data_IF_206515292477
#
_entry.id   IF_206515292477
#
_cell.length_a   1.000
_cell.length_b   1.000
_cell.length_c   1.000
_cell.angle_alpha   90.00
_cell.angle_beta   90.00
_cell.angle_gamma   90.00
#
_symmetry.space_group_name_H-M   'P 1'
#
loop_
_entity.id
_entity.type
_entity.pdbx_description
1 polymer ?
#
# COMPACT_ATOMS: atom_id res chain seq x y z
N UNK A 1 12.69 -35.58 40.25
CA UNK A 1 11.96 -34.65 39.46
C UNK A 1 12.37 -33.75 38.22
N UNK A 2 12.32 -34.35 37.46
CA UNK A 2 12.80 -34.23 35.98
C UNK A 2 11.77 -33.13 35.16
N UNK A 3 12.31 -32.31 35.26
CA UNK A 3 12.07 -30.48 34.50
C UNK A 3 11.91 -30.99 32.86
N UNK A 4 10.88 -31.40 32.24
CA UNK A 4 10.92 -31.34 30.67
C UNK A 4 10.98 -29.96 30.26
N UNK A 5 11.59 -29.40 29.77
CA UNK A 5 11.77 -27.95 29.02
C UNK A 5 11.31 -28.31 27.53
N UNK A 6 9.91 -27.83 27.47
CA UNK A 6 9.50 -27.91 26.01
C UNK A 6 9.95 -26.82 25.04
N UNK A 7 11.13 -26.84 24.00
CA UNK A 7 11.06 -25.57 23.90
C UNK A 7 10.07 -25.67 22.35
N UNK A 8 9.38 -24.82 22.73
CA UNK A 8 8.49 -23.92 21.76
C UNK A 8 9.45 -24.06 20.37
N UNK A 9 9.88 -24.21 19.51
CA UNK A 9 10.39 -23.88 18.44
C UNK A 9 8.82 -23.01 17.38
N UNK A 10 8.88 -21.82 17.39
CA UNK A 10 7.99 -21.17 17.02
C UNK A 10 8.36 -20.75 15.60
N UNK A 11 8.21 -21.71 14.55
CA UNK A 11 8.32 -21.78 12.63
C UNK A 11 7.48 -20.49 12.23
N UNK A 12 8.20 -19.84 12.37
CA UNK A 12 7.56 -18.28 11.73
C UNK A 12 7.83 -18.69 10.76
N UNK A 13 6.25 -19.26 9.48
CA UNK A 13 5.58 -19.36 8.51
C UNK A 13 5.63 -17.88 8.03
N UNK A 14 6.83 -17.57 7.52
CA UNK A 14 6.72 -16.70 6.20
C UNK A 14 6.09 -17.41 5.08
N UNK A 15 4.28 -17.36 5.43
CA UNK A 15 3.76 -17.31 4.09
C UNK A 15 4.03 -16.66 2.91
N UNK A 16 4.66 -16.70 2.14
CA UNK A 16 4.78 -16.26 0.82
C UNK A 16 3.63 -15.30 1.03
N UNK A 17 3.49 -14.04 0.74
CA UNK A 17 2.25 -13.39 0.27
C UNK A 17 2.02 -13.81 -1.13
N UNK A 18 1.41 -14.06 -2.19
CA UNK A 18 1.37 -14.66 -3.16
C UNK A 18 1.10 -13.06 -4.01
N UNK A 19 2.20 -12.54 -4.47
CA UNK A 19 2.39 -11.58 -5.14
C UNK A 19 1.13 -12.11 -6.70
N UNK A 20 -0.14 -11.37 -6.70
CA UNK A 20 -0.59 -11.51 -7.52
C UNK A 20 -0.09 -10.18 -8.63
N UNK A 21 0.15 -11.24 -9.95
CA UNK A 21 1.05 -10.60 -11.34
C UNK A 21 -0.45 -10.11 -11.80
N UNK A 22 -0.58 -8.47 -11.95
CA UNK A 22 -1.71 -8.23 -12.78
C UNK A 22 -1.05 -7.88 -14.09
N UNK A 23 -1.03 -8.43 -15.52
CA UNK A 23 -1.24 -8.42 -16.82
C UNK A 23 -2.46 -7.55 -17.47
N UNK A 24 -1.65 -6.20 -17.58
CA UNK A 24 -2.42 -5.53 -18.01
C UNK A 24 -1.98 -5.96 -19.86
N UNK A 25 -2.73 -6.80 -20.62
CA UNK A 25 -3.16 -6.75 -21.43
C UNK A 25 -3.95 -5.61 -22.25
N UNK A 26 -2.49 -4.62 -23.03
CA UNK A 26 -2.91 -3.60 -23.65
C UNK A 26 -3.72 -4.20 -25.51
N UNK A 27 -5.12 -4.54 -25.43
CA UNK A 27 -5.66 -4.59 -26.47
C UNK A 27 -6.13 -2.73 -26.89
N UNK A 28 -5.10 -2.29 -27.36
CA UNK A 28 -5.37 -1.02 -27.62
C UNK A 28 -7.26 -0.39 -28.18
N UNK A 29 -7.33 0.09 -26.98
CA UNK A 29 -9.03 -0.26 -27.01
C UNK A 29 -9.60 0.86 -28.33
N UNK A 30 -10.03 0.55 -29.78
CA UNK A 30 -10.32 0.82 -30.71
C UNK A 30 -11.64 1.67 -30.70
N UNK A 31 -12.04 1.75 -28.99
CA UNK A 31 -13.47 2.34 -28.67
C UNK A 31 -12.65 4.10 -28.08
N UNK A 32 -11.51 4.01 -27.63
CA UNK A 32 -11.28 5.53 -27.20
C UNK A 32 -11.63 5.83 -25.97
N UNK A 33 -11.63 4.38 -24.63
CA UNK A 33 -11.72 4.36 -23.67
C UNK A 33 -10.50 3.03 -23.60
N UNK A 34 -9.74 3.48 -21.99
CA UNK A 34 -8.42 2.43 -21.54
C UNK A 34 -8.38 2.25 -20.44
N UNK A 35 -7.46 1.04 -20.23
CA UNK A 35 -7.13 1.60 -18.97
C UNK A 35 -5.98 2.00 -18.99
N UNK A 36 -5.88 2.59 -17.90
CA UNK A 36 -4.41 3.89 -17.35
C UNK A 36 -2.94 2.78 -17.75
N UNK A 37 -2.07 3.62 -18.16
CA UNK A 37 -0.71 2.70 -17.95
C UNK A 37 -0.19 2.22 -16.72
N UNK A 38 -0.99 2.49 -15.47
CA UNK A 38 -0.58 2.22 -14.10
C UNK A 38 -1.19 1.23 -14.07
N UNK A 39 -0.16 0.02 -13.13
CA UNK A 39 -0.57 -1.12 -12.78
C UNK A 39 -1.99 -1.27 -11.90
N UNK A 40 -2.94 -2.21 -11.94
CA UNK A 40 -3.76 -2.51 -11.04
C UNK A 40 -3.31 -2.50 -9.62
N UNK A 41 -3.97 -2.39 -8.68
CA UNK A 41 -4.09 -2.70 -7.16
C UNK A 41 -4.68 -4.32 -6.90
N UNK A 42 -4.20 -5.05 -7.22
CA UNK A 42 -4.54 -6.43 -6.66
C UNK A 42 -4.53 -7.20 -5.65
N UNK A 43 -5.39 -7.25 -4.61
CA UNK A 43 -5.19 -8.33 -3.41
C UNK A 43 -6.67 -9.02 -2.91
N UNK A 44 -6.23 -9.93 -2.14
CA UNK A 44 -7.41 -10.51 -1.53
C UNK A 44 -7.63 -10.07 -0.51
N UNK A 45 -9.07 -10.15 -0.06
CA UNK A 45 -10.15 -9.84 1.12
C UNK A 45 -9.42 -10.39 2.14
N UNK A 46 -10.19 -10.01 3.32
CA UNK A 46 -10.59 -11.13 4.40
C UNK A 46 -11.53 -12.05 4.47
N UNK A 47 -12.09 -12.17 3.32
CA UNK A 47 -12.99 -13.04 3.07
C UNK A 47 -12.40 -14.54 1.84
N UNK A 48 -11.35 -13.47 1.71
CA UNK A 48 -10.27 -14.54 0.31
C UNK A 48 -10.98 -14.11 -1.01
N UNK A 49 -11.66 -13.24 -1.41
CA UNK A 49 -12.13 -12.73 -2.35
C UNK A 49 -11.02 -11.69 -3.46
N UNK A 50 -10.66 -12.23 -4.41
CA UNK A 50 -9.68 -11.44 -5.35
C UNK A 50 -10.14 -10.18 -5.63
N UNK A 51 -9.76 -9.24 -4.87
CA UNK A 51 -10.09 -7.54 -5.59
C UNK A 51 -9.08 -6.42 -6.30
N UNK A 52 -10.20 -6.17 -7.44
CA UNK A 52 -9.02 -5.36 -8.52
C UNK A 52 -9.42 -4.00 -8.71
N UNK A 53 -8.24 -3.13 -8.07
CA UNK A 53 -8.54 -1.79 -8.35
C UNK A 53 -7.88 -1.07 -9.37
N UNK A 54 -8.54 -0.65 -10.48
CA UNK A 54 -7.45 0.55 -11.43
C UNK A 54 -8.38 1.64 -11.84
N UNK A 55 -7.76 1.92 -12.42
CA UNK A 55 -8.18 3.49 -13.27
C UNK A 55 -8.44 2.97 -14.85
N UNK A 56 -10.05 3.64 -15.51
CA UNK A 56 -9.95 4.16 -16.86
C UNK A 56 -9.95 5.66 -17.35
N UNK A 57 -9.32 5.79 -18.28
CA UNK A 57 -9.31 7.02 -18.60
C UNK A 57 -10.18 7.29 -20.02
N UNK A 58 -10.85 8.25 -20.61
CA UNK A 58 -11.65 8.51 -21.24
C UNK A 58 -10.67 9.26 -22.03
N UNK A 59 -10.11 8.65 -23.66
CA UNK A 59 -9.49 9.39 -24.81
C UNK A 59 -10.48 10.01 -25.48
N UNK A 60 -11.51 10.13 -25.45
CA UNK A 60 -12.50 10.93 -26.38
C UNK A 60 -12.84 12.70 -26.36
N UNK A 61 -13.28 13.19 -26.83
CA UNK A 61 -13.41 14.69 -26.63
C UNK A 61 -15.05 14.83 -25.68
N UNK A 62 -15.92 14.03 -25.74
CA UNK A 62 -16.88 13.56 -25.00
C UNK A 62 -16.98 12.98 -23.76
N UNK A 63 -18.02 13.27 -23.06
CA UNK A 63 -18.01 12.41 -21.90
C UNK A 63 -19.04 11.24 -21.89
N UNK A 64 -18.51 10.53 -21.41
CA UNK A 64 -18.99 8.70 -21.31
C UNK A 64 -19.58 8.31 -20.73
N UNK A 65 -20.89 7.43 -20.55
CA UNK A 65 -21.04 6.74 -19.27
C UNK A 65 -21.33 5.16 -19.21
N UNK A 66 -21.84 4.14 -18.13
CA UNK A 66 -21.69 2.67 -18.34
C UNK A 66 -20.42 2.19 -18.77
N UNK A 67 -19.34 2.55 -18.34
CA UNK A 67 -18.06 2.12 -18.93
C UNK A 67 -18.37 0.83 -17.75
N UNK A 68 -18.06 -0.62 -18.74
CA UNK A 68 -18.39 -2.02 -18.17
C UNK A 68 -16.40 -2.22 -18.29
N UNK A 69 -15.91 -2.78 -17.57
CA UNK A 69 -14.84 -3.60 -17.37
C UNK A 69 -14.95 -5.22 -17.25
N UNK A 70 -14.41 -6.08 -18.20
CA UNK A 70 -14.11 -7.48 -17.19
C UNK A 70 -13.05 -7.16 -17.21
N UNK A 71 -12.79 -8.82 -16.20
CA UNK A 71 -11.79 -9.02 -15.69
C UNK A 71 -11.99 -10.72 -15.89
N UNK A 72 -10.76 -11.00 -16.05
CA UNK A 72 -10.79 -12.90 -15.61
C UNK A 72 -10.09 -13.02 -15.22
N UNK A 73 -10.09 -14.02 -14.09
CA UNK A 73 -9.34 -14.61 -12.96
C UNK A 73 -8.50 -15.64 -13.42
N UNK A 74 -7.26 -16.13 -13.14
CA UNK A 74 -6.41 -17.23 -13.55
C UNK A 74 -6.08 -17.43 -12.14
N UNK A 75 -5.44 -19.17 -12.40
CA UNK A 75 -3.93 -19.47 -11.77
C UNK A 75 -3.04 -19.37 -12.44
N UNK A 76 -2.06 -19.29 -11.53
CA UNK A 76 -0.64 -19.56 -12.25
C UNK A 76 -0.23 -21.19 -12.94
N UNK A 77 -0.39 -20.88 -14.36
CA UNK A 77 0.28 -21.79 -14.79
C UNK A 77 0.73 -21.01 -15.83
N UNK A 78 2.35 -22.01 -15.62
CA UNK A 78 3.26 -21.52 -16.73
C UNK A 78 2.88 -21.58 -18.26
N UNK A 79 3.20 -21.02 -18.63
CA UNK A 79 3.72 -20.89 -20.28
C UNK A 79 2.90 -21.59 -21.18
N UNK A 80 2.12 -21.18 -22.04
CA UNK A 80 1.78 -21.30 -23.36
C UNK A 80 0.82 -21.82 -23.55
N UNK A 81 -0.38 -21.70 -23.13
CA UNK A 81 -1.84 -21.94 -23.95
C UNK A 81 -2.81 -20.82 -24.06
N UNK A 82 -4.05 -20.72 -24.53
CA UNK A 82 -5.10 -20.03 -24.51
C UNK A 82 -6.08 -20.41 -22.65
N UNK A 83 -5.67 -19.94 -22.03
CA UNK A 83 -6.12 -20.43 -20.55
C UNK A 83 -7.58 -19.64 -20.39
N UNK A 84 -8.38 -20.78 -19.88
CA UNK A 84 -9.90 -20.54 -19.55
C UNK A 84 -9.84 -20.16 -18.25
N UNK A 85 -10.36 -18.75 -18.15
CA UNK A 85 -10.32 -18.14 -17.05
C UNK A 85 -11.29 -19.21 -15.64
N UNK A 86 -10.34 -18.96 -14.51
CA UNK A 86 -10.79 -19.68 -13.53
C UNK A 86 -12.82 -19.12 -13.32
N UNK A 87 -12.49 -17.95 -13.37
CA UNK A 87 -14.08 -17.14 -13.40
C UNK A 87 -14.31 -15.58 -13.74
N UNK A 88 -14.89 -14.80 -14.39
CA UNK A 88 -14.69 -13.80 -15.11
C UNK A 88 -15.97 -12.81 -14.67
N UNK A 89 -15.77 -11.85 -14.14
CA UNK A 89 -16.67 -10.57 -13.55
C UNK A 89 -16.51 -9.20 -14.29
N UNK A 90 -17.95 -8.71 -14.61
CA UNK A 90 -18.11 -7.42 -15.47
C UNK A 90 -18.13 -6.53 -14.39
N UNK A 91 -17.78 -5.28 -13.96
CA UNK A 91 -18.13 -4.49 -13.34
C UNK A 91 -18.05 -3.24 -14.38
N UNK A 92 -18.52 -1.74 -13.42
CA UNK A 92 -18.76 -0.85 -13.70
C UNK A 92 -17.67 0.31 -13.08
N UNK A 93 -17.32 1.32 -13.76
CA UNK A 93 -16.05 2.63 -13.71
C UNK A 93 -17.40 2.82 -12.25
N UNK A 94 -16.56 3.58 -11.19
CA UNK A 94 -16.79 4.24 -10.14
C UNK A 94 -17.45 5.11 -10.47
N UNK A 95 -17.15 6.60 -11.43
CA UNK A 95 -17.78 7.54 -12.21
C UNK A 95 -19.17 7.16 -12.42
N UNK A 96 -20.08 7.57 -12.56
CA UNK A 96 -21.73 7.32 -13.61
C UNK A 96 -21.37 7.54 -14.66
N UNK A 97 -20.57 9.03 -14.62
CA UNK A 97 -19.99 9.78 -16.53
C UNK A 97 -18.58 10.47 -16.19
N UNK A 98 -18.40 9.92 -16.91
CA UNK A 98 -16.38 9.91 -17.08
C UNK A 98 -16.53 11.53 -18.25
N UNK A 99 -15.67 12.46 -17.50
CA UNK A 99 -15.48 13.32 -18.27
C UNK A 99 -14.89 13.55 -19.70
N UNK A 100 -15.18 14.19 -20.78
CA UNK A 100 -14.01 14.07 -21.89
C UNK A 100 -12.64 14.45 -21.42
N UNK A 101 -11.68 13.49 -21.64
CA UNK A 101 -10.16 13.34 -21.24
C UNK A 101 -9.90 13.20 -19.57
N UNK A 102 -11.25 12.80 -19.17
CA UNK A 102 -11.26 12.61 -17.49
C UNK A 102 -11.09 11.11 -17.22
N UNK A 103 -10.83 10.76 -15.66
CA UNK A 103 -10.40 9.39 -15.78
C UNK A 103 -11.76 9.04 -14.27
N UNK A 104 -11.43 7.49 -13.98
CA UNK A 104 -12.59 7.07 -13.46
C UNK A 104 -12.11 6.08 -12.49
N UNK A 105 -12.00 5.45 -11.50
CA UNK A 105 -11.70 4.27 -10.74
C UNK A 105 -12.84 3.17 -10.93
N UNK A 106 -12.55 2.09 -10.89
CA UNK A 106 -12.73 1.23 -10.88
C UNK A 106 -12.55 0.38 -9.77
N UNK A 107 -13.67 -0.65 -9.04
CA UNK A 107 -12.87 -1.78 -7.87
C UNK A 107 -14.59 -2.85 -8.14
N UNK A 108 -13.78 -4.20 -9.04
CA UNK A 108 -14.25 -5.04 -9.19
C UNK A 108 -13.77 -6.35 -8.04
N UNK A 109 -14.53 -7.22 -7.87
CA UNK A 109 -14.13 -8.18 -6.95
C UNK A 109 -14.65 -9.96 -7.09
N UNK A 110 -13.97 -10.69 -7.00
CA UNK A 110 -13.96 -12.24 -7.94
C UNK A 110 -15.78 -12.72 -6.97
N UNK A 111 -16.21 -13.67 -7.73
CA UNK A 111 -17.86 -13.94 -7.43
C UNK A 111 -17.41 -14.65 -6.21
N UNK A 112 -16.53 -15.47 -6.23
CA UNK A 112 -16.20 -16.57 -5.04
C UNK A 112 -14.72 -16.57 -4.58
N UNK A 113 -14.49 -16.76 -2.93
CA UNK A 113 -13.54 -16.94 -2.57
C UNK A 113 -12.29 -17.58 -3.25
N UNK A 114 -11.40 -17.87 -3.97
CA UNK A 114 -10.42 -18.73 -4.55
C UNK A 114 -8.88 -18.29 -4.16
N UNK A 115 -8.48 -19.47 -3.29
CA UNK A 115 -6.98 -19.02 -3.13
C UNK A 115 -5.63 -19.03 -4.35
N UNK A 116 -6.09 -19.98 -5.77
CA UNK A 116 -5.94 -20.34 -6.81
C UNK A 116 -5.97 -19.07 -7.70
N UNK A 117 -6.52 -18.14 -7.38
CA UNK A 117 -6.42 -16.75 -8.23
C UNK A 117 -4.92 -16.49 -7.99
N UNK A 118 -4.33 -16.43 -8.97
CA UNK A 118 -2.71 -15.52 -8.79
C UNK A 118 -2.76 -14.21 -9.76
N UNK A 119 -3.45 -14.75 -11.09
CA UNK A 119 -3.09 -13.58 -12.24
C UNK A 119 -4.80 -13.39 -12.49
N UNK A 120 -5.11 -11.86 -13.00
CA UNK A 120 -5.88 -11.05 -13.50
C UNK A 120 -5.51 -10.43 -14.83
N UNK A 121 -6.47 -10.69 -15.61
CA UNK A 121 -6.35 -9.86 -16.69
C UNK A 121 -7.85 -8.90 -16.92
N UNK A 122 -7.30 -8.20 -17.82
CA UNK A 122 -8.20 -6.75 -17.91
C UNK A 122 -8.59 -6.22 -19.55
N UNK A 123 -9.95 -6.26 -19.73
CA UNK A 123 -10.53 -5.37 -20.61
C UNK A 123 -11.56 -4.40 -20.83
N UNK A 124 -11.95 -3.44 -21.35
CA UNK A 124 -13.03 -2.50 -21.35
C UNK A 124 -13.57 -3.45 -22.53
N UNK A 125 -14.73 -3.19 -22.00
CA UNK A 125 -15.65 -3.84 -22.79
C UNK A 125 -17.07 -3.58 -23.58
N UNK A 126 -17.28 -2.27 -22.67
CA UNK A 126 -18.44 -1.30 -23.27
C UNK A 126 -18.54 0.39 -23.39
N UNK A 127 -18.76 1.33 -23.79
CA UNK A 127 -19.60 2.63 -23.05
C UNK A 127 -20.58 2.89 -23.92
N UNK A 128 -21.40 3.88 -23.40
CA UNK A 128 -22.48 5.19 -23.99
C UNK A 128 -21.40 6.39 -23.97
N UNK A 129 -22.39 7.13 -24.95
CA UNK A 129 -22.01 8.60 -25.20
C UNK A 129 -22.94 8.97 -24.17
N UNK A 130 -22.41 10.06 -23.23
CA UNK A 130 -23.52 10.73 -22.52
C UNK A 130 -23.29 12.64 -22.10
N UNK A 131 -24.13 12.81 -21.24
CA UNK A 131 -24.03 14.72 -21.41
C UNK A 131 -23.06 14.79 -20.13
N UNK A 132 -22.71 16.08 -20.51
CA UNK A 132 -21.70 16.68 -19.27
C UNK A 132 -22.35 16.30 -17.81
N UNK A 133 -21.95 16.34 -17.02
CA UNK A 133 -22.83 16.51 -15.77
C UNK A 133 -21.92 18.16 -15.32
N UNK A 134 -22.95 18.83 -14.48
CA UNK A 134 -22.69 20.33 -14.10
C UNK A 134 -21.58 20.36 -13.20
N UNK A 135 -21.08 20.98 -13.09
CA UNK A 135 -20.11 21.47 -11.94
C UNK A 135 -20.75 22.08 -10.86
N UNK A 136 -21.68 21.83 -10.31
CA UNK A 136 -22.27 22.45 -9.48
C UNK A 136 -22.30 21.65 -7.90
N UNK A 137 -21.38 21.05 -7.57
CA UNK A 137 -20.89 20.47 -6.31
C UNK A 137 -19.66 20.86 -6.07
N UNK A 138 -19.45 21.51 -4.58
CA UNK A 138 -17.68 21.80 -4.23
C UNK A 138 -17.49 20.72 -3.08
N UNK A 139 -15.70 20.21 -3.51
CA UNK A 139 -15.76 19.50 -2.25
C UNK A 139 -14.81 20.28 -1.11
N UNK A 140 -14.72 20.38 -0.38
CA UNK A 140 -13.76 21.27 0.87
C UNK A 140 -13.48 19.68 1.61
N UNK A 141 -12.36 19.72 1.36
CA UNK A 141 -11.52 18.31 2.82
C UNK A 141 -11.49 19.19 3.49
N UNK A 142 -11.79 19.00 4.95
CA UNK A 142 -10.50 18.76 6.37
C UNK A 142 -9.24 18.34 6.22
N UNK A 143 -8.56 17.98 7.83
CA UNK A 143 -8.09 17.73 7.91
C UNK A 143 -8.08 15.88 8.15
N UNK A 144 -7.06 14.95 7.28
CA UNK A 144 -7.02 13.73 7.00
C UNK A 144 -6.06 13.25 7.94
N UNK A 145 -6.66 12.21 8.97
CA UNK A 145 -5.65 11.32 9.80
C UNK A 145 -6.07 10.30 9.63
N UNK A 146 -4.52 9.39 9.32
CA UNK A 146 -4.28 8.35 9.09
C UNK A 146 -4.01 7.60 10.56
N UNK A 147 -4.92 6.73 11.00
CA UNK A 147 -4.56 5.50 12.23
C UNK A 147 -4.56 4.15 11.97
N UNK A 148 -5.49 3.55 12.61
CA UNK A 148 -6.01 2.33 12.37
C UNK A 148 -7.12 2.21 11.34
N UNK A 149 -7.55 3.48 11.25
CA UNK A 149 -8.71 3.69 10.61
C UNK A 149 -8.24 5.26 10.00
N UNK A 150 -9.10 5.22 8.38
CA UNK A 150 -8.53 7.10 7.53
C UNK A 150 -9.90 7.61 8.48
N UNK A 151 -8.94 8.84 8.93
CA UNK A 151 -10.59 9.59 9.46
C UNK A 151 -10.43 10.99 8.27
N UNK A 152 -11.68 11.53 8.01
CA UNK A 152 -11.71 12.61 6.92
C UNK A 152 -13.03 13.29 6.87
N UNK A 153 -13.16 14.75 7.90
CA UNK A 153 -14.33 14.91 7.20
C UNK A 153 -14.31 15.94 6.14
N UNK A 154 -15.03 16.49 5.71
CA UNK A 154 -15.33 17.30 4.55
C UNK A 154 -16.32 17.53 4.23
N UNK A 155 -16.87 18.83 3.51
CA UNK A 155 -17.93 19.29 3.61
C UNK A 155 -18.12 19.39 1.95
N UNK A 156 -19.52 19.15 1.76
CA UNK A 156 -20.06 19.14 0.12
C UNK A 156 -21.21 20.22 0.07
N UNK A 157 -20.64 20.75 -0.53
CA UNK A 157 -21.90 22.37 -1.14
C UNK A 157 -22.42 22.42 -2.43
N UNK A 158 -23.78 22.56 -2.08
CA UNK A 158 -24.01 22.59 -3.90
C UNK A 158 -24.34 24.36 -3.95
N UNK A 159 -23.55 24.49 -5.07
CA UNK A 159 -23.39 25.98 -5.40
C UNK A 159 -24.33 25.97 -6.66
N UNK A 160 -25.20 25.22 -6.96
CA UNK A 160 -26.15 25.65 -7.89
C UNK A 160 -27.35 25.49 -7.61
N UNK A 161 -28.57 26.07 -8.24
CA UNK A 161 -29.72 26.73 -8.09
C UNK A 161 -31.09 25.91 -7.71
N UNK A 162 -31.03 24.57 -8.12
CA UNK A 162 -31.31 23.21 -7.74
C UNK A 162 -31.32 22.40 -6.49
N UNK A 163 -31.90 22.17 -5.71
CA UNK A 163 -31.82 21.11 -4.83
C UNK A 163 -30.93 19.83 -5.34
N UNK A 164 -30.01 19.21 -5.30
CA UNK A 164 -29.17 18.08 -5.30
C UNK A 164 -29.49 16.71 -4.45
N UNK A 165 -29.62 15.75 -5.00
CA UNK A 165 -30.34 14.56 -4.08
C UNK A 165 -29.59 13.09 -4.63
N UNK A 166 -29.18 12.37 -3.80
CA UNK A 166 -28.66 11.25 -3.88
C UNK A 166 -27.21 11.59 -4.45
N UNK A 167 -26.19 12.03 -3.67
CA UNK A 167 -24.80 12.23 -3.71
C UNK A 167 -23.72 11.37 -3.12
N UNK A 168 -23.19 10.99 -3.77
CA UNK A 168 -21.97 9.69 -3.69
C UNK A 168 -20.63 10.66 -3.48
N UNK A 169 -20.21 10.37 -2.32
CA UNK A 169 -19.23 11.02 -2.25
C UNK A 169 -17.88 9.92 -2.05
N UNK A 170 -16.72 10.21 -2.43
CA UNK A 170 -15.59 9.27 -2.94
C UNK A 170 -14.63 9.88 -2.00
N UNK A 171 -14.21 8.87 -1.10
CA UNK A 171 -12.99 9.21 -0.89
C UNK A 171 -11.80 7.97 -1.22
N UNK A 172 -10.96 8.46 -2.46
CA UNK A 172 -9.83 7.68 -2.92
C UNK A 172 -8.45 7.80 -2.62
N UNK A 173 -7.95 6.59 -2.08
CA UNK A 173 -6.52 6.57 -1.73
C UNK A 173 -5.50 6.17 -2.76
N UNK A 174 -4.45 6.33 -2.81
CA UNK A 174 -3.13 6.60 -3.97
C UNK A 174 -2.27 5.94 -2.98
N UNK A 175 -1.22 4.96 -3.75
CA UNK A 175 0.45 4.87 -2.87
C UNK A 175 1.08 5.79 -3.53
N UNK A 176 2.30 5.22 -2.92
CA UNK A 176 3.22 6.21 -3.62
C UNK A 176 4.59 6.16 -4.31
N UNK A 177 3.74 4.81 -5.22
CA UNK A 177 4.12 4.66 -6.78
C UNK A 177 4.45 6.01 -7.47
N UNK A 178 5.31 5.67 -8.51
CA UNK A 178 5.15 6.38 -10.03
C UNK A 178 5.06 5.77 -11.05
N UNK A 179 3.87 6.09 -11.55
CA UNK A 179 2.84 7.27 -11.28
C UNK A 179 1.64 6.22 -10.14
N UNK A 180 1.23 7.10 -9.17
CA UNK A 180 0.29 6.53 -8.16
C UNK A 180 -0.56 5.37 -8.48
N UNK A 181 -0.72 4.53 -7.95
CA UNK A 181 -2.17 3.41 -8.05
C UNK A 181 -3.26 3.74 -7.08
N UNK A 182 -4.21 3.58 -7.54
CA UNK A 182 -5.55 4.01 -6.17
C UNK A 182 -5.42 2.41 -5.71
N UNK A 183 -5.36 2.41 -4.76
CA UNK A 183 -5.54 1.14 -3.47
C UNK A 183 -6.59 1.02 -2.36
N UNK A 184 -7.00 1.97 -2.61
CA UNK A 184 -8.68 2.11 -1.65
C UNK A 184 -9.94 3.23 -1.91
N UNK A 185 -10.54 2.89 -2.19
CA UNK A 185 -12.10 3.12 -2.51
C UNK A 185 -12.76 3.58 -1.19
N UNK A 186 -13.57 4.44 -0.92
CA UNK A 186 -14.84 4.64 0.18
C UNK A 186 -15.59 5.32 -0.62
N UNK A 187 -16.87 5.42 -0.38
CA UNK A 187 -18.09 6.10 -0.42
C UNK A 187 -19.01 6.17 0.40
N UNK A 188 -19.52 7.02 0.73
CA UNK A 188 -20.56 8.04 1.36
C UNK A 188 -21.60 8.56 0.81
N UNK A 189 -23.10 7.89 0.74
CA UNK A 189 -24.33 8.84 0.50
C UNK A 189 -24.46 9.87 1.05
N UNK A 190 -24.83 11.13 0.47
CA UNK A 190 -26.15 12.04 1.09
C UNK A 190 -26.89 12.01 0.63
N UNK A 191 -27.92 12.08 1.16
CA UNK A 191 -29.85 12.51 0.81
C UNK A 191 -29.94 13.81 0.04
N UNK A 192 -29.60 15.11 0.18
CA UNK A 192 -30.02 16.13 -0.70
C UNK A 192 -29.01 17.33 0.01
N UNK A 193 -28.33 18.28 -1.00
CA UNK A 193 -28.33 19.59 -0.52
C UNK A 193 -29.04 20.52 -1.28
N UNK A 194 -29.64 21.86 -0.50
CA UNK A 194 -30.19 22.54 -0.87
C UNK A 194 -29.49 23.56 -1.27
N UNK A 195 -29.81 24.35 -2.46
CA UNK A 195 -29.23 25.14 -2.96
C UNK A 195 -28.51 26.37 -2.02
N UNK A 196 -27.31 26.60 -2.59
CA UNK A 196 -26.10 27.66 -1.51
C UNK A 196 -25.88 27.26 -0.42
N UNK A 197 -26.33 25.50 0.30
CA UNK A 197 -26.18 25.10 1.71
C UNK A 197 -25.07 23.79 1.19
N UNK A 198 -24.74 23.35 2.64
CA UNK A 198 -23.90 22.45 2.73
C UNK A 198 -23.74 21.29 3.83
N UNK A 199 -23.65 19.94 3.20
CA UNK A 199 -24.00 18.63 4.26
C UNK A 199 -22.03 18.24 4.52
N UNK A 200 -21.91 18.24 6.33
CA UNK A 200 -20.89 17.55 6.37
C UNK A 200 -20.85 16.51 6.01
N UNK A 201 -19.77 15.50 5.52
CA UNK A 201 -19.39 14.34 5.64
C UNK A 201 -18.30 13.77 6.42
N UNK A 202 -18.28 12.92 7.46
CA UNK A 202 -17.19 12.20 7.96
C UNK A 202 -16.84 10.44 7.24
N UNK A 203 -15.65 10.42 7.33
CA UNK A 203 -15.05 9.27 6.58
C UNK A 203 -14.40 8.53 7.98
N UNK A 204 -14.51 7.61 8.05
CA UNK A 204 -14.42 6.43 9.21
C UNK A 204 -13.89 5.19 8.74
N UNK A 205 -12.56 4.88 7.70
CA UNK A 205 -12.62 3.78 6.80
C UNK A 205 -11.24 3.13 7.24
N UNK A 206 -11.54 1.72 7.27
CA UNK A 206 -10.30 0.74 6.92
C UNK A 206 -9.69 1.25 5.03
N UNK A 207 -8.44 1.33 5.05
CA UNK A 207 -7.76 1.24 3.79
C UNK A 207 -6.51 0.30 3.62
N UNK A 208 -6.32 -0.01 2.46
CA UNK A 208 -5.09 -0.41 2.26
C UNK A 208 -3.72 0.23 2.98
N UNK A 209 -3.01 -0.22 3.87
CA UNK A 209 -1.67 0.57 4.65
C UNK A 209 -1.44 1.26 3.56
N UNK A 210 -1.59 0.84 1.96
CA UNK A 210 -0.53 1.52 1.32
C UNK A 210 -0.66 2.86 0.89
N UNK A 211 -2.16 3.39 1.09
CA UNK A 211 -2.39 4.28 1.17
C UNK A 211 -1.28 5.80 1.50
N UNK A 212 -0.95 6.49 0.67
CA UNK A 212 -0.02 7.91 1.28
C UNK A 212 -0.93 8.98 0.69
N UNK A 213 -1.89 9.30 -0.30
CA UNK A 213 -2.55 10.71 -0.76
C UNK A 213 -3.71 10.16 -1.02
N UNK A 214 -4.74 11.40 -0.53
CA UNK A 214 -5.94 10.77 -0.89
C UNK A 214 -6.62 12.10 -1.98
N UNK A 215 -7.77 11.72 -2.36
CA UNK A 215 -8.86 12.77 -3.28
C UNK A 215 -9.83 12.52 -3.00
N UNK A 216 -10.92 13.42 -2.89
CA UNK A 216 -12.53 13.25 -2.90
C UNK A 216 -12.97 13.75 -3.99
N UNK A 217 -14.17 13.20 -4.43
CA UNK A 217 -15.40 14.20 -5.41
C UNK A 217 -16.25 13.11 -4.86
N UNK A 218 -17.49 14.47 -5.58
CA UNK A 218 -18.66 13.90 -5.06
C UNK A 218 -19.72 14.44 -6.36
N UNK A 219 -20.61 13.12 -6.81
CA UNK A 219 -21.40 13.25 -7.81
C UNK A 219 -23.22 12.56 -7.42
N UNK A 220 -23.61 13.09 -8.35
CA UNK A 220 -25.09 12.73 -8.15
C UNK A 220 -25.67 12.33 -9.58
N UNK A 221 -26.60 11.97 -9.93
CA UNK A 221 -27.24 11.87 -11.23
C UNK A 221 -27.13 13.04 -12.61
N UNK A 222 -27.11 14.23 -12.21
CA UNK A 222 -26.45 15.35 -13.13
C UNK A 222 -25.26 16.34 -12.59
N UNK A 223 -25.54 16.47 -11.78
CA UNK A 223 -23.88 17.03 -11.04
C UNK A 223 -23.19 16.11 -10.55
N UNK A 224 -22.11 17.12 -10.50
CA UNK A 224 -20.33 16.34 -9.64
C UNK A 224 -19.75 17.52 -9.42
N UNK A 225 -18.75 17.32 -8.52
CA UNK A 225 -17.64 18.31 -8.51
C UNK A 225 -16.38 17.92 -8.92
N UNK A 226 -15.19 18.50 -9.04
CA UNK A 226 -14.28 18.52 -9.05
C UNK A 226 -13.36 17.53 -8.65
N UNK A 227 -12.23 16.97 -8.89
CA UNK A 227 -11.73 16.03 -7.87
C UNK A 227 -10.58 16.56 -7.22
N UNK A 228 -10.64 16.44 -5.75
CA UNK A 228 -9.68 17.47 -4.71
C UNK A 228 -8.96 17.23 -4.25
N UNK A 229 -7.44 17.28 -4.48
CA UNK A 229 -6.58 16.63 -3.48
C UNK A 229 -6.75 17.16 -2.10
N UNK A 230 -6.64 16.27 -0.74
CA UNK A 230 -6.36 16.27 0.56
C UNK A 230 -4.59 16.35 0.94
N UNK A 231 -4.54 17.85 0.85
CA UNK A 231 -3.40 18.50 0.82
C UNK A 231 -2.70 18.54 2.81
N UNK A 232 -4.14 18.56 3.75
CA UNK A 232 -3.78 18.19 4.89
C UNK A 232 -3.90 16.87 5.64
N UNK A 233 -2.79 16.01 5.73
CA UNK A 233 -3.26 15.16 6.04
C UNK A 233 -2.23 14.48 7.48
N UNK A 234 -2.13 14.21 8.38
CA UNK A 234 -2.06 14.02 9.50
C UNK A 234 -1.64 12.50 9.81
N UNK A 235 -0.89 12.30 10.94
CA UNK A 235 -1.12 11.02 11.50
C UNK A 235 -1.65 10.89 12.93
N UNK A 236 -2.53 9.44 13.17
CA UNK A 236 -3.40 9.77 14.89
C UNK A 236 -2.59 9.72 15.60
N UNK A 237 -1.24 8.80 15.72
CA UNK A 237 -0.23 8.61 16.18
C UNK A 237 0.95 9.28 15.88
N UNK A 238 1.06 10.25 17.14
CA UNK A 238 2.71 10.75 16.23
C UNK A 238 3.76 9.74 15.57
N UNK A 239 3.88 10.08 14.49
CA UNK A 239 4.51 9.04 13.65
C UNK A 239 6.04 8.92 14.41
N UNK A 240 6.17 7.58 14.63
CA UNK A 240 7.51 7.13 15.16
C UNK A 240 8.22 6.30 14.26
N UNK A 241 8.76 7.34 13.35
CA UNK A 241 9.57 6.86 12.32
C UNK A 241 10.40 6.61 12.89
N UNK A 242 11.18 5.36 12.99
CA UNK A 242 12.26 5.04 13.56
C UNK A 242 13.39 5.37 12.37
N UNK A 243 14.20 5.55 12.24
CA UNK A 243 15.59 5.59 11.19
C UNK A 243 16.54 4.82 11.60
N UNK A 244 16.92 3.93 11.12
CA UNK A 244 18.51 3.38 11.35
C UNK A 244 19.35 4.31 9.94
N UNK A 245 20.27 4.98 11.06
CA UNK A 245 21.58 5.66 10.25
C UNK A 245 22.30 5.27 9.38
N UNK A 246 22.82 4.25 10.37
CA UNK A 246 24.05 3.41 9.99
C UNK A 246 24.06 2.21 9.84
N UNK A 247 24.77 1.24 9.60
CA UNK A 247 24.95 -0.58 10.02
C UNK A 247 26.65 -0.50 9.92
N UNK A 248 27.52 -0.25 10.65
CA UNK A 248 28.35 -0.86 11.41
C UNK A 248 28.82 -2.41 11.47
N UNK A 249 29.66 -3.64 11.35
CA UNK A 249 30.18 -4.13 11.95
C UNK A 249 31.60 -3.71 12.60
N UNK A 250 31.67 -4.22 13.66
CA UNK A 250 32.77 -3.45 14.62
C UNK A 250 33.25 -5.07 15.56
N UNK A 251 35.12 -4.60 16.19
CA UNK A 251 35.94 -5.54 16.74
C UNK A 251 35.86 -5.32 17.55
N UNK A 252 35.17 -4.93 19.22
CA UNK A 252 35.94 -4.25 20.57
C UNK A 252 35.61 -2.73 20.46
N UNK A 253 34.64 -2.72 19.67
CA UNK A 253 34.12 -1.33 19.31
C UNK A 253 35.14 -0.72 18.14
N UNK A 254 35.35 -1.08 17.23
CA UNK A 254 36.47 -0.89 16.21
C UNK A 254 35.75 -1.07 15.10
N UNK A 255 35.26 -0.42 13.84
CA UNK A 255 34.82 -0.52 12.85
C UNK A 255 35.66 -1.29 11.95
N UNK A 256 35.24 -2.86 11.32
CA UNK A 256 35.80 -3.56 10.41
C UNK A 256 35.17 -3.72 9.27
N UNK A 257 35.80 -4.31 8.05
CA UNK A 257 35.32 -4.47 6.47
C UNK A 257 35.81 -5.77 6.61
N UNK A 258 36.27 -6.50 7.12
CA UNK A 258 37.31 -7.94 7.41
C UNK A 258 37.36 -9.11 8.36
N UNK A 259 37.09 -9.93 8.67
CA UNK A 259 36.79 -10.69 9.41
C UNK A 259 37.43 -12.06 9.16
N UNK A 260 38.04 -12.64 10.44
CA UNK A 260 38.41 -14.13 9.89
C UNK A 260 37.10 -14.84 10.59
N UNK A 261 37.04 -16.32 9.70
CA UNK A 261 35.53 -17.50 9.96
C UNK A 261 35.85 -17.80 12.18
N UNK A 262 34.48 -17.86 12.57
CA UNK A 262 34.98 -18.08 13.99
C UNK A 262 34.79 -16.73 14.88
N UNK A 263 35.49 -15.75 14.07
CA UNK A 263 35.66 -14.95 15.15
C UNK A 263 33.94 -13.61 15.21
N UNK A 264 33.97 -14.21 16.74
CA UNK A 264 32.57 -13.16 16.70
C UNK A 264 33.06 -11.59 16.84
N UNK A 265 32.11 -10.88 15.85
CA UNK A 265 31.54 -9.71 15.72
C UNK A 265 30.13 -9.04 16.07
N UNK A 266 30.36 -8.12 16.10
CA UNK A 266 29.19 -7.00 16.63
C UNK A 266 28.38 -6.34 15.54
N UNK A 267 27.29 -6.22 15.31
CA UNK A 267 26.46 -5.37 13.74
C UNK A 267 25.87 -4.09 14.70
N UNK A 268 26.33 -3.32 14.91
CA UNK A 268 25.96 -2.14 15.24
C UNK A 268 25.16 -0.93 14.40
N UNK A 269 23.98 -0.43 14.98
CA UNK A 269 23.23 0.23 13.94
C UNK A 269 23.11 1.84 15.07
N UNK A 270 22.81 2.84 14.89
CA UNK A 270 22.31 4.06 15.17
C UNK A 270 21.62 4.29 15.03
N UNK A 271 20.06 4.06 15.86
CA UNK A 271 18.64 4.29 15.89
C UNK A 271 18.32 6.42 16.42
N UNK A 272 17.59 6.33 15.15
CA UNK A 272 16.87 7.76 15.56
C UNK A 272 15.43 7.78 16.01
N UNK A 273 14.77 8.26 16.52
CA UNK A 273 12.60 8.40 16.59
C UNK A 273 12.86 9.39 16.17
N UNK A 274 11.72 10.17 15.10
CA UNK A 274 11.30 11.32 14.74
C UNK A 274 9.99 11.03 15.34
N UNK A 275 9.33 11.69 16.33
CA UNK A 275 8.27 11.70 16.93
C UNK A 275 8.05 13.20 17.13
N UNK A 276 6.30 13.05 16.93
CA UNK A 276 5.95 14.83 17.28
C UNK A 276 5.79 15.05 19.01
N UNK A 277 6.28 13.92 19.89
CA UNK A 277 5.68 13.74 20.86
C UNK A 277 7.33 14.04 21.80
N UNK A 278 7.33 14.84 22.87
CA UNK A 278 8.38 15.43 23.29
C UNK A 278 8.79 14.23 24.33
N UNK A 279 8.64 13.23 24.36
CA UNK A 279 8.29 12.10 25.03
C UNK A 279 8.06 10.96 24.56
N UNK A 280 8.40 10.33 23.49
CA UNK A 280 7.85 9.07 22.80
C UNK A 280 8.40 8.06 23.46
N UNK A 281 7.09 6.88 23.64
CA UNK A 281 7.57 5.61 24.59
C UNK A 281 7.48 4.84 23.12
N UNK A 282 8.58 3.91 22.81
CA UNK A 282 8.55 2.86 21.45
C UNK A 282 8.96 2.14 22.05
N UNK A 283 8.51 0.97 22.38
CA UNK A 283 9.22 -0.89 22.12
C UNK A 283 9.74 -0.62 20.52
N UNK A 284 10.64 -1.30 20.27
CA UNK A 284 11.09 -2.04 19.45
C UNK A 284 11.81 -3.57 19.26
N UNK A 285 11.69 -4.10 18.13
CA UNK A 285 12.72 -5.45 17.71
C UNK A 285 13.90 -4.41 17.00
N UNK A 286 14.81 -4.84 16.88
CA UNK A 286 16.14 -4.66 15.84
C UNK A 286 15.89 -5.81 15.23
N UNK A 287 16.13 -6.14 14.08
CA UNK A 287 16.90 -7.51 13.51
C UNK A 287 17.93 -6.71 13.02
N UNK A 288 18.92 -8.02 12.63
CA UNK A 288 19.87 -8.18 11.79
C UNK A 288 20.03 -9.12 10.86
N UNK A 289 19.82 -9.19 9.59
CA UNK A 289 20.15 -10.63 8.56
C UNK A 289 21.23 -10.28 7.89
N UNK A 290 22.30 -11.38 7.60
CA UNK A 290 23.18 -11.68 7.00
C UNK A 290 23.27 -12.77 6.05
N UNK A 291 23.34 -12.11 4.63
CA UNK A 291 23.24 -12.80 3.32
C UNK A 291 24.42 -12.86 2.73
N UNK A 292 25.12 -14.24 2.28
CA UNK A 292 26.23 -14.60 1.27
C UNK A 292 25.88 -13.83 -0.08
N UNK A 293 26.66 -13.09 -0.51
CA UNK A 293 26.85 -12.26 -1.77
C UNK A 293 26.96 -13.42 -2.84
N UNK A 294 26.45 -13.44 -3.70
CA UNK A 294 26.07 -14.82 -4.78
C UNK A 294 24.54 -15.26 -5.40
N UNK A 295 24.71 -15.68 -6.91
CA UNK A 295 23.29 -16.31 -7.17
C UNK A 295 22.63 -16.76 -6.06
N UNK A 296 23.06 -17.41 -5.24
CA UNK A 296 21.84 -18.31 -4.36
C UNK A 296 21.21 -17.42 -3.18
N UNK A 297 22.29 -16.32 -2.96
CA UNK A 297 22.08 -15.66 -1.55
C UNK A 297 21.59 -16.10 -0.42
N UNK A 298 22.17 -17.38 0.04
CA UNK A 298 22.13 -17.65 1.55
C UNK A 298 21.49 -16.71 2.28
N UNK A 299 20.80 -16.90 3.56
CA UNK A 299 20.69 -16.44 4.32
C UNK A 299 21.62 -17.27 5.83
N UNK A 300 22.41 -16.39 6.22
CA UNK A 300 23.42 -17.14 7.10
C UNK A 300 23.17 -17.16 8.61
N UNK A 301 22.58 -15.95 8.83
CA UNK A 301 22.61 -15.81 10.25
C UNK A 301 21.31 -14.40 10.37
N UNK A 302 20.41 -14.73 11.47
CA UNK A 302 19.60 -13.67 11.38
C UNK A 302 19.52 -13.46 12.83
N UNK A 303 19.46 -12.70 13.80
CA UNK A 303 19.46 -12.27 14.94
C UNK A 303 18.89 -10.55 15.70
N UNK A 304 18.45 -10.64 16.87
CA UNK A 304 18.02 -9.37 17.19
C UNK A 304 17.68 -9.41 18.52
N UNK A 305 17.62 -7.65 18.40
CA UNK A 305 17.75 -7.24 20.55
C UNK A 305 16.50 -6.34 20.17
N UNK A 306 15.83 -5.97 21.53
CA UNK A 306 14.72 -5.34 22.05
C UNK A 306 15.20 -4.36 22.63
N UNK A 307 14.59 -3.37 21.91
CA UNK A 307 14.79 -1.90 23.23
C UNK A 307 13.79 -0.78 23.32
N UNK A 308 14.14 0.18 24.01
CA UNK A 308 12.93 1.01 24.02
C UNK A 308 13.20 2.57 23.53
N UNK A 309 12.91 3.15 22.94
CA UNK A 309 12.62 4.73 23.15
C UNK A 309 11.87 5.43 24.10
N UNK A 310 12.85 6.10 25.24
CA UNK A 310 11.98 7.07 25.90
C UNK A 310 12.15 8.73 26.13
N UNK A 311 13.03 8.61 24.81
CA UNK A 311 12.96 10.49 24.50
C UNK A 311 13.68 10.35 22.97
N UNK A 312 13.46 11.38 22.61
CA UNK A 312 14.33 11.29 21.13
C UNK A 312 15.78 11.06 20.82
N UNK A 313 16.38 10.98 21.85
CA UNK A 313 17.47 10.44 21.50
C UNK A 313 18.34 9.42 20.70
N UNK A 314 19.01 9.35 20.21
CA UNK A 314 19.18 8.22 19.81
C UNK A 314 19.90 6.89 19.94
N UNK A 315 19.50 6.09 19.60
CA UNK A 315 20.07 4.91 20.46
C UNK A 315 21.09 4.09 19.81
N UNK A 316 22.10 3.20 20.08
CA UNK A 316 22.72 2.16 19.56
C UNK A 316 21.84 0.86 19.86
N UNK A 317 21.61 -0.38 18.64
CA UNK A 317 21.46 -1.37 18.97
C UNK A 317 22.45 -2.30 18.45
N UNK A 318 23.00 -3.14 19.00
CA UNK A 318 24.06 -4.43 19.10
C UNK A 318 23.11 -5.83 18.41
N UNK A 319 23.88 -6.63 17.45
CA UNK A 319 24.02 -7.78 17.75
C UNK A 319 25.12 -8.96 17.40
N UNK A 320 25.55 -9.64 18.03
CA UNK A 320 26.84 -10.05 17.84
C UNK A 320 26.39 -11.22 16.66
N UNK A 321 27.30 -11.40 16.32
CA UNK A 321 27.33 -12.53 14.71
C UNK A 321 28.40 -13.22 14.94
N UNK A 322 28.64 -14.55 14.64
CA UNK A 322 29.70 -15.55 14.49
C UNK A 322 29.66 -15.86 13.44
N UNK A 323 30.92 -15.37 12.17
CA UNK A 323 30.48 -16.20 11.05
C UNK A 323 31.03 -17.44 11.08
N UNK A 324 30.12 -18.64 9.87
CA UNK A 324 30.79 -19.93 10.13
C UNK A 324 30.78 -20.05 8.02
N UNK A 325 31.07 -19.17 7.25
CA UNK A 325 31.76 -19.89 6.36
C UNK A 325 32.40 -17.84 5.60
N UNK A 326 33.34 -18.84 4.73
CA UNK A 326 33.80 -17.79 3.86
C UNK A 326 33.39 -16.77 2.92
N UNK A 327 32.95 -15.71 2.72
CA UNK A 327 32.85 -15.25 1.86
C UNK A 327 32.95 -13.70 1.53
N UNK A 328 32.50 -12.78 0.93
CA UNK A 328 31.72 -11.76 1.04
C UNK A 328 30.05 -12.06 1.65
N UNK A 329 29.85 -11.36 2.58
CA UNK A 329 28.27 -11.16 2.81
C UNK A 329 27.49 -9.52 2.87
N UNK A 330 26.38 -9.27 3.11
CA UNK A 330 25.55 -8.25 3.25
C UNK A 330 24.96 -8.12 4.44
N UNK A 331 24.97 -7.17 4.88
CA UNK A 331 24.03 -6.83 6.47
C UNK A 331 22.76 -6.21 6.05
N UNK A 332 21.88 -6.39 5.97
CA UNK A 332 20.57 -6.01 6.32
C UNK A 332 19.83 -5.48 7.75
N UNK A 333 19.00 -4.62 7.74
CA UNK A 333 18.60 -4.15 8.95
C UNK A 333 17.45 -3.52 8.93
N UNK A 334 16.35 -3.83 10.30
CA UNK A 334 14.91 -3.77 10.62
C UNK A 334 14.91 -3.66 11.42
N UNK A 335 13.72 -2.55 12.08
CA UNK A 335 12.95 -1.95 12.91
C UNK A 335 11.55 -2.19 13.14
N UNK A 336 11.28 -3.11 14.17
CA UNK A 336 9.26 -3.51 14.26
C UNK A 336 9.02 -3.26 15.42
N UNK A 337 8.08 -3.20 15.39
CA UNK A 337 7.26 -3.17 17.01
C UNK A 337 7.22 -4.64 17.00
N UNK A 338 6.91 -4.86 18.97
CA UNK A 338 6.79 -5.82 19.48
C UNK A 338 5.54 -6.89 18.44
N UNK A 339 4.54 -6.20 18.04
CA UNK A 339 3.17 -7.07 17.12
C UNK A 339 3.49 -7.14 15.53
N UNK A 340 5.07 -6.98 15.09
CA UNK A 340 5.46 -7.21 13.88
C UNK A 340 5.22 -6.28 12.97
N UNK A 341 4.80 -4.77 13.38
CA UNK A 341 5.01 -3.98 12.40
C UNK A 341 6.04 -2.63 12.04
N UNK A 342 6.27 -2.63 10.87
CA UNK A 342 7.71 -2.45 10.34
C UNK A 342 7.73 -1.03 11.22
N UNK A 343 8.40 -0.56 11.51
CA UNK A 343 8.85 0.89 12.34
C UNK A 343 10.10 1.63 11.70
N UNK A 344 10.64 1.82 11.01
CA UNK A 344 11.46 1.83 9.71
C UNK A 344 11.07 1.24 8.65
N UNK A 345 11.30 2.08 7.73
CA UNK A 345 11.64 1.50 6.26
C UNK A 345 13.11 0.70 5.99
N UNK A 346 12.96 -0.44 5.29
CA UNK A 346 14.20 -0.83 5.15
C UNK A 346 15.77 0.18 5.11
N UNK A 347 16.62 -0.57 5.79
CA UNK A 347 17.68 0.69 5.90
C UNK A 347 17.86 0.58 4.08
N UNK A 348 18.39 1.18 3.45
CA UNK A 348 19.06 1.56 2.41
C UNK A 348 21.18 1.29 2.24
N UNK A 349 21.05 1.36 3.81
CA UNK A 349 22.47 1.78 3.67
C UNK A 349 22.82 -0.35 3.82
N UNK A 350 23.44 -1.12 2.86
CA UNK A 350 23.66 -2.55 3.08
C UNK A 350 25.08 -2.13 3.11
N UNK A 351 25.88 -2.36 4.68
CA UNK A 351 27.30 -2.92 5.07
C UNK A 351 27.66 -4.68 4.42
N UNK A 352 28.48 -4.13 3.04
CA UNK A 352 29.33 -5.21 2.81
C UNK A 352 30.72 -5.80 3.90
N UNK A 353 30.76 -6.89 4.19
CA UNK A 353 31.90 -7.81 5.14
C UNK A 353 32.68 -8.72 4.25
N UNK A 354 33.68 -8.87 4.35
CA UNK A 354 34.82 -10.13 3.95
C UNK A 354 34.80 -11.05 4.85
N UNK A 355 34.79 -12.26 4.88
CA UNK A 355 34.96 -13.31 6.22
C UNK A 355 36.02 -14.06 5.31
N UNK A 356 37.15 -14.27 6.05
CA UNK A 356 38.41 -15.00 5.77
C UNK A 356 38.57 -15.60 6.64
N UNK A 357 39.60 -17.26 5.79
CA UNK A 357 39.62 -18.38 6.87
C UNK A 357 40.52 -17.76 8.09
#
# INVERSE_FOLDING_TARGET
>A
MELKIQIFAILLLLLPIPLVLAQVTDTQSTLGVKLTNTAPFVFKDEQGYTVVIGELENTKSLPINNVKVWIGFYSNKATGSSEIPLETVTGNSLLDVIPAKGKSPFVIKSNTPNPEISEVTMKVVGFNAAKQKQLQLDVKPGSLVIGETIKLDAKIINSGSNPIQKINVHLIGYDAFIPPRIVGIQTILLDQIEPGKSNDVSFDTVMNNKASSFKVIAESADSQSKMVDVDDVSLESPTRLITINDIDVTDDGKRISKIKIGNPVDIVSHLSIFSSSKNPKQDYVYYAQVRQFGEKSQVEFIGFSEGKFESNEAQTATISWTPQNEGAFFIETYVWDPNSIALAAPSKTISIILVTP
#
